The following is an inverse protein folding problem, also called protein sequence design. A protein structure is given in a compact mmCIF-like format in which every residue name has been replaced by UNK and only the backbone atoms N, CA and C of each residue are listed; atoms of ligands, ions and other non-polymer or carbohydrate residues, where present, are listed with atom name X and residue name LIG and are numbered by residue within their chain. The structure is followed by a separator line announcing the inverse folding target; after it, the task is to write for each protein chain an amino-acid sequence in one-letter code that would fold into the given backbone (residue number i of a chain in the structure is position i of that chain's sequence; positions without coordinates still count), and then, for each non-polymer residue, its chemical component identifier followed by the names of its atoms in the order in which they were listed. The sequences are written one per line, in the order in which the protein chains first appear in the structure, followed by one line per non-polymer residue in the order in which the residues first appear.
data_IF_892510670009
#
_entry.id   IF_892510670009
#
_cell.length_a   1.000
_cell.length_b   1.000
_cell.length_c   1.000
_cell.angle_alpha   90.00
_cell.angle_beta   90.00
_cell.angle_gamma   90.00
#
_symmetry.space_group_name_H-M   'P 1'
#
loop_
_entity.id
_entity.type
_entity.pdbx_description
1 polymer ?
#
# COMPACT_ATOMS: atom_id res chain seq x y z
N UNK A 1 -11.58 17.81 57.36
CA UNK A 1 -10.47 16.74 57.17
C UNK A 1 -10.66 15.48 56.02
N UNK A 2 -10.45 15.61 54.64
CA UNK A 2 -10.96 14.95 53.54
C UNK A 2 -10.18 13.36 53.73
N UNK A 3 -10.82 12.09 53.51
CA UNK A 3 -10.37 10.95 52.93
C UNK A 3 -10.32 11.24 51.70
N UNK A 4 -9.17 10.77 50.76
CA UNK A 4 -9.16 10.82 49.23
C UNK A 4 -9.09 9.66 48.93
N UNK A 5 -10.02 8.91 48.37
CA UNK A 5 -10.52 8.10 47.61
C UNK A 5 -10.16 7.61 47.04
N UNK A 6 -8.64 7.01 45.96
CA UNK A 6 -8.10 6.43 45.15
C UNK A 6 -8.85 6.09 44.10
N UNK A 7 -9.31 6.36 43.02
CA UNK A 7 -10.33 5.73 42.16
C UNK A 7 -8.92 5.35 41.08
N UNK A 8 -9.02 3.98 41.09
CA UNK A 8 -7.98 3.23 39.99
C UNK A 8 -8.19 3.38 38.68
N UNK A 9 -7.59 3.71 37.82
CA UNK A 9 -7.71 3.93 36.22
C UNK A 9 -7.87 2.52 35.60
N UNK A 10 -7.84 2.99 34.19
CA UNK A 10 -9.13 1.50 34.18
C UNK A 10 -8.44 0.26 33.40
N UNK A 11 -9.57 -1.07 33.57
CA UNK A 11 -9.17 -2.33 32.73
C UNK A 11 -8.40 -2.11 31.58
N UNK A 12 -7.29 -2.94 31.27
CA UNK A 12 -7.08 -3.17 29.85
C UNK A 12 -8.06 -3.26 28.69
N UNK A 13 -7.84 -1.71 27.57
CA UNK A 13 -9.13 -2.33 26.63
C UNK A 13 -8.22 -3.12 26.03
N UNK A 14 -8.99 -4.26 25.79
CA UNK A 14 -9.35 -5.48 25.42
C UNK A 14 -9.39 -5.13 23.79
N UNK A 15 -8.40 -5.00 23.01
CA UNK A 15 -8.27 -5.15 21.72
C UNK A 15 -9.54 -4.74 20.71
N UNK A 16 -9.26 -3.42 20.04
CA UNK A 16 -10.40 -3.47 19.20
C UNK A 16 -11.70 -4.92 18.56
N UNK A 17 -12.40 -4.47 18.56
CA UNK A 17 -13.23 -5.50 17.93
C UNK A 17 -13.41 -5.28 16.61
N UNK A 18 -12.87 -5.20 16.07
CA UNK A 18 -13.44 -4.28 13.72
C UNK A 18 -11.78 -5.53 13.61
N UNK A 19 -12.11 -6.99 13.43
CA UNK A 19 -11.55 -7.89 12.71
C UNK A 19 -12.51 -8.14 11.83
N UNK A 20 -12.94 -7.08 10.73
CA UNK A 20 -13.76 -7.62 9.65
C UNK A 20 -13.00 -8.54 8.39
N UNK A 21 -13.05 -9.62 8.70
CA UNK A 21 -12.68 -11.09 8.05
C UNK A 21 -12.73 -11.25 6.48
N UNK A 22 -13.89 -10.36 6.11
CA UNK A 22 -14.14 -9.78 4.69
C UNK A 22 -13.75 -8.79 4.30
N UNK A 23 -12.03 -8.51 3.99
CA UNK A 23 -12.18 -7.68 3.59
C UNK A 23 -11.70 -7.47 1.71
N UNK A 24 -13.51 -7.73 1.81
CA UNK A 24 -14.02 -7.27 0.11
C UNK A 24 -13.35 -6.04 -0.54
N UNK A 25 -12.43 -6.41 -1.26
CA UNK A 25 -11.25 -5.44 -1.98
C UNK A 25 -12.18 -4.18 -2.47
N UNK A 26 -12.22 -2.69 -1.82
CA UNK A 26 -12.92 -1.69 -2.06
C UNK A 26 -12.59 -1.21 -3.29
N UNK A 27 -12.73 -1.57 -4.69
CA UNK A 27 -12.29 -1.26 -6.00
C UNK A 27 -11.70 0.43 -5.56
N UNK A 28 -9.97 0.67 -5.65
CA UNK A 28 -9.76 1.66 -5.23
C UNK A 28 -8.94 1.89 -6.86
N UNK A 29 -9.70 3.72 -6.99
CA UNK A 29 -8.25 4.04 -7.94
C UNK A 29 -6.82 3.72 -7.86
N UNK A 30 -6.15 3.17 -9.18
CA UNK A 30 -4.36 2.83 -8.85
C UNK A 30 -3.74 4.49 -8.42
N UNK A 31 -3.08 4.53 -7.49
CA UNK A 31 -2.33 5.75 -6.75
C UNK A 31 -1.75 6.38 -8.05
N UNK A 32 -1.26 5.53 -8.64
CA UNK A 32 -0.45 5.82 -9.73
C UNK A 32 -1.09 6.81 -11.33
N UNK A 33 -2.25 6.13 -11.84
CA UNK A 33 -2.96 5.96 -13.26
C UNK A 33 -4.16 6.32 -12.99
N UNK A 34 -4.92 6.28 -12.05
CA UNK A 34 -6.25 6.89 -11.62
C UNK A 34 -7.13 5.71 -12.26
N UNK A 35 -6.36 3.99 -12.23
CA UNK A 35 -7.77 3.40 -13.24
C UNK A 35 -8.23 2.89 -12.32
N UNK A 36 -9.65 2.31 -12.36
CA UNK A 36 -10.85 1.65 -11.20
C UNK A 36 -10.53 0.35 -11.28
N UNK A 37 -9.78 -0.27 -10.02
CA UNK A 37 -8.95 -1.67 -10.23
C UNK A 37 -9.61 -1.87 -9.16
N UNK A 38 -9.83 -3.25 -8.52
CA UNK A 38 -10.01 -3.97 -7.44
C UNK A 38 -9.08 -4.23 -6.32
N UNK A 39 -8.05 -3.60 -6.87
CA UNK A 39 -6.68 -3.74 -5.76
C UNK A 39 -5.61 -3.10 -6.70
N UNK A 40 -4.34 -2.72 -5.95
CA UNK A 40 -3.46 -2.48 -6.49
C UNK A 40 -2.47 -2.77 -5.81
N UNK A 41 -0.95 -3.26 -5.69
CA UNK A 41 0.41 -2.90 -4.74
C UNK A 41 1.60 -3.46 -5.31
N UNK A 42 2.68 -2.87 -4.83
CA UNK A 42 3.85 -2.93 -4.99
C UNK A 42 4.46 -4.47 -5.21
N UNK A 43 5.05 -5.20 -6.33
CA UNK A 43 5.70 -6.55 -6.24
C UNK A 43 7.25 -6.13 -6.75
N UNK A 44 8.10 -7.07 -6.28
CA UNK A 44 9.55 -7.15 -6.28
C UNK A 44 9.57 -8.11 -7.84
N UNK A 45 10.06 -7.43 -8.43
CA UNK A 45 10.41 -8.12 -10.07
C UNK A 45 11.51 -7.93 -10.35
N UNK A 46 12.74 -8.35 -10.29
CA UNK A 46 14.13 -8.24 -10.85
C UNK A 46 14.88 -7.56 -10.27
N UNK A 47 14.95 -7.42 -8.51
CA UNK A 47 14.82 -6.44 -7.83
C UNK A 47 14.14 -4.86 -7.96
N UNK A 48 13.22 -4.80 -8.87
CA UNK A 48 12.77 -3.59 -8.95
C UNK A 48 11.34 -3.95 -7.93
N UNK A 49 10.47 -2.95 -7.87
CA UNK A 49 9.44 -2.16 -7.47
C UNK A 49 8.68 -1.92 -8.11
N UNK A 50 7.70 -2.81 -9.03
CA UNK A 50 7.06 -2.43 -10.10
C UNK A 50 5.28 -2.30 -9.57
N UNK A 51 4.78 -1.16 -9.92
CA UNK A 51 3.49 -1.29 -9.30
C UNK A 51 2.56 -2.19 -10.30
N UNK A 52 1.36 -3.30 -9.57
CA UNK A 52 0.98 -3.93 -10.24
C UNK A 52 -0.64 -3.77 -10.07
N UNK A 53 -1.37 -3.63 -10.92
CA UNK A 53 -2.79 -3.65 -10.52
C UNK A 53 -3.49 -5.24 -10.09
N UNK A 54 -4.48 -5.47 -9.19
CA UNK A 54 -5.02 -6.71 -8.59
C UNK A 54 -5.89 -6.77 -9.90
N UNK A 55 -5.93 -7.36 -11.18
CA UNK A 55 -6.76 -7.88 -12.28
C UNK A 55 -6.62 -9.11 -12.34
N UNK A 56 -7.62 -9.80 -13.08
CA UNK A 56 -7.12 -11.40 -13.28
C UNK A 56 -5.82 -11.76 -13.93
N UNK A 57 -5.36 -10.41 -14.80
CA UNK A 57 -3.87 -10.93 -15.43
C UNK A 57 -3.04 -10.44 -14.67
N UNK A 58 -3.17 -9.40 -13.84
CA UNK A 58 -2.16 -8.94 -12.54
C UNK A 58 -1.22 -7.95 -13.62
N UNK A 59 -1.97 -7.12 -14.78
CA UNK A 59 -1.10 -6.26 -15.31
C UNK A 59 -0.28 -4.84 -14.86
N UNK A 60 0.84 -4.79 -15.04
CA UNK A 60 1.63 -3.56 -14.31
C UNK A 60 0.75 -2.36 -14.64
N UNK A 61 0.92 -1.81 -13.69
CA UNK A 61 0.29 -0.23 -13.92
C UNK A 61 1.39 0.49 -14.91
N UNK A 62 0.78 1.15 -16.19
CA UNK A 62 1.83 1.59 -17.39
C UNK A 62 2.22 2.79 -17.03
N UNK A 63 1.91 3.75 -15.75
CA UNK A 63 2.00 4.77 -15.42
C UNK A 63 2.98 4.85 -14.45
N UNK A 64 3.17 4.30 -13.54
CA UNK A 64 4.01 4.17 -12.22
C UNK A 64 5.52 3.77 -12.73
N UNK A 65 6.66 4.74 -12.92
CA UNK A 65 7.90 4.68 -12.66
C UNK A 65 8.78 3.45 -11.41
N UNK A 66 9.23 2.71 -11.91
CA UNK A 66 9.55 1.54 -11.19
C UNK A 66 10.59 1.94 -10.48
N UNK A 67 11.14 1.16 -9.12
CA UNK A 67 11.68 1.85 -8.23
C UNK A 67 13.04 0.89 -7.89
N UNK A 68 14.13 1.10 -7.38
CA UNK A 68 14.89 -0.27 -7.22
C UNK A 68 14.55 -0.74 -5.55
N UNK A 69 14.09 -1.89 -5.33
CA UNK A 69 13.30 -2.10 -4.40
C UNK A 69 14.16 -2.20 -2.92
N UNK A 70 15.12 -1.97 -3.38
CA UNK A 70 16.14 -1.96 -1.72
C UNK A 70 16.62 -0.56 -1.36
N UNK A 71 16.09 0.09 -2.05
CA UNK A 71 16.69 1.58 -2.24
C UNK A 71 15.47 2.58 -1.96
N UNK A 72 14.48 2.08 -2.39
CA UNK A 72 13.40 3.09 -2.50
C UNK A 72 13.47 4.23 -3.54
N UNK A 73 14.75 3.90 -4.44
CA UNK A 73 15.28 4.83 -5.36
C UNK A 73 14.13 4.94 -7.26
N UNK A 74 14.27 5.74 -7.66
CA UNK A 74 12.89 5.42 -8.64
C UNK A 74 14.24 4.91 -9.60
N UNK A 75 14.13 4.39 -10.53
CA UNK A 75 14.78 3.55 -11.62
C UNK A 75 14.42 4.85 -12.15
N UNK A 76 15.40 5.43 -12.63
CA UNK A 76 15.53 6.90 -13.76
C UNK A 76 15.95 6.19 -15.02
N UNK A 77 14.21 6.14 -15.51
CA UNK A 77 14.22 6.12 -17.22
C UNK A 77 15.92 7.22 -17.46
N UNK A 78 17.04 6.30 -18.13
CA UNK A 78 17.33 7.09 -18.77
C UNK A 78 16.89 6.24 -20.02
N UNK A 79 16.28 7.76 -20.28
CA UNK A 79 15.19 7.60 -22.08
C UNK A 79 16.83 7.80 -22.75
N UNK A 80 17.56 6.66 -23.16
CA UNK A 80 18.13 6.55 -24.27
C UNK A 80 17.08 6.48 -25.36
N UNK A 81 16.90 7.60 -25.48
CA UNK A 81 16.28 8.11 -26.93
C UNK A 81 16.81 7.39 -28.27
N UNK A 82 16.58 6.54 -28.55
CA UNK A 82 17.67 5.78 -29.55
C UNK A 82 16.97 6.77 -30.99
N UNK A 83 18.16 7.63 -30.95
CA UNK A 83 18.32 8.66 -32.16
C UNK A 83 18.99 7.75 -33.18
N UNK A 84 17.63 7.15 -34.66
CA UNK A 84 17.88 7.20 -35.31
C UNK A 84 17.90 7.85 -36.78
#
# INVERSE_FOLDING_TARGET
MPATLVVSHPAPLSAPLSRTEVAEGVPSPCMSCGASVSGWGWMKVDGLGVLVHDTEDRERCPVAVPFVWETGKPVSASVEAVAA
#
